data_IF_684383329341
#
_entry.id   IF_684383329341
#
_cell.length_a   1.000
_cell.length_b   1.000
_cell.length_c   1.000
_cell.angle_alpha   90.00
_cell.angle_beta   90.00
_cell.angle_gamma   90.00
#
_symmetry.space_group_name_H-M   'P 1'
#
loop_
_entity.id
_entity.type
_entity.pdbx_description
1 polymer ?
#
# COMPACT_ATOMS: atom_id res chain seq x y z
N UNK A 1 23.97 35.00 -9.93
CA UNK A 1 23.26 33.15 -10.04
C UNK A 1 23.63 32.06 -9.42
N UNK A 2 23.27 32.46 -8.23
CA UNK A 2 22.90 31.16 -7.22
C UNK A 2 21.73 30.75 -7.01
N UNK A 3 21.54 29.88 -6.50
CA UNK A 3 20.51 29.00 -6.51
C UNK A 3 20.00 27.50 -6.18
N UNK A 4 20.86 26.75 -7.50
CA UNK A 4 20.73 25.07 -7.17
C UNK A 4 21.47 24.18 -6.88
N UNK A 5 22.65 24.63 -5.81
CA UNK A 5 23.24 24.11 -5.63
C UNK A 5 23.37 23.53 -3.64
N UNK A 6 21.88 22.79 -4.06
CA UNK A 6 21.24 21.93 -2.67
C UNK A 6 21.99 20.21 -3.46
N UNK A 7 23.32 19.96 -2.89
CA UNK A 7 23.50 18.94 -2.79
C UNK A 7 22.91 17.98 -1.77
N UNK A 8 22.12 17.00 -2.77
CA UNK A 8 21.65 15.60 -2.04
C UNK A 8 22.57 14.72 -1.96
N UNK A 9 22.85 13.89 -1.02
CA UNK A 9 24.07 12.67 -0.98
C UNK A 9 23.71 11.63 -1.33
N UNK A 10 22.71 11.33 -2.39
CA UNK A 10 22.07 10.32 -3.24
C UNK A 10 23.02 10.01 -4.22
N UNK A 11 23.38 8.89 -5.07
CA UNK A 11 24.16 9.17 -6.25
C UNK A 11 22.55 9.22 -7.07
N UNK A 12 22.38 10.23 -8.31
CA UNK A 12 21.61 10.36 -8.67
C UNK A 12 21.26 8.69 -9.59
N UNK A 13 22.39 8.26 -9.54
CA UNK A 13 22.52 6.59 -9.59
C UNK A 13 21.48 6.00 -8.68
N UNK A 14 21.69 6.39 -7.43
CA UNK A 14 21.02 4.87 -6.29
C UNK A 14 19.71 5.57 -6.75
N UNK A 15 19.10 6.86 -6.68
CA UNK A 15 18.20 7.68 -6.53
C UNK A 15 17.00 6.55 -8.17
N UNK A 16 17.62 6.77 -9.17
CA UNK A 16 16.95 6.20 -10.52
C UNK A 16 16.76 4.24 -10.13
N UNK A 17 17.91 3.86 -9.55
CA UNK A 17 17.48 2.60 -9.52
C UNK A 17 16.59 2.12 -8.28
N UNK A 18 16.57 3.05 -7.06
CA UNK A 18 15.10 3.36 -5.92
C UNK A 18 13.81 3.05 -6.80
N UNK A 19 14.29 4.03 -7.53
CA UNK A 19 12.78 4.41 -8.22
C UNK A 19 12.22 3.26 -9.30
N UNK A 20 13.30 2.82 -10.18
CA UNK A 20 12.79 1.80 -11.05
C UNK A 20 12.54 0.60 -10.09
N UNK A 21 13.26 0.18 -8.90
CA UNK A 21 12.95 -0.82 -8.10
C UNK A 21 11.29 -1.03 -7.76
N UNK A 22 11.15 0.38 -7.02
CA UNK A 22 9.76 0.43 -6.37
C UNK A 22 8.78 0.62 -7.56
N UNK A 23 8.96 0.71 -8.62
CA UNK A 23 8.29 1.17 -9.88
C UNK A 23 7.54 -0.66 -10.49
N UNK A 24 8.91 -1.47 -10.20
CA UNK A 24 8.76 -2.83 -10.76
C UNK A 24 8.43 -3.80 -9.79
N UNK A 25 8.42 -3.28 -8.62
CA UNK A 25 7.75 -4.06 -7.54
C UNK A 25 6.27 -3.60 -7.69
N UNK A 26 6.19 -2.52 -7.45
CA UNK A 26 4.39 -1.83 -7.29
C UNK A 26 3.82 -2.33 -8.33
N UNK A 27 4.00 -2.55 -9.60
CA UNK A 27 3.51 -3.07 -11.25
C UNK A 27 3.14 -4.00 -10.86
N UNK A 28 4.40 -4.83 -10.49
CA UNK A 28 4.33 -6.10 -10.82
C UNK A 28 3.24 -6.79 -9.18
N UNK A 29 3.04 -6.13 -8.16
CA UNK A 29 1.95 -6.30 -7.57
C UNK A 29 0.68 -6.17 -7.65
N UNK A 30 0.65 -4.70 -8.72
CA UNK A 30 -0.93 -4.32 -8.79
C UNK A 30 -1.15 -5.87 -10.00
N UNK A 31 -0.65 -6.03 -10.98
CA UNK A 31 -0.68 -7.23 -11.99
C UNK A 31 -1.07 -8.38 -11.14
N UNK A 32 -0.13 -9.35 -10.41
CA UNK A 32 -0.50 -10.09 -9.65
C UNK A 32 -2.18 -9.75 -8.94
N UNK A 33 -2.00 -8.84 -8.54
CA UNK A 33 -3.68 -8.81 -7.69
C UNK A 33 -4.85 -8.37 -8.72
N UNK A 34 -4.41 -7.96 -9.97
CA UNK A 34 -5.76 -7.76 -11.12
C UNK A 34 -5.36 -9.38 -11.56
N UNK A 35 -4.70 -10.12 -11.96
CA UNK A 35 -4.82 -11.34 -12.01
C UNK A 35 -5.58 -12.74 -11.32
N UNK A 36 -5.30 -12.52 -9.88
CA UNK A 36 -6.06 -13.16 -8.77
C UNK A 36 -7.36 -12.33 -8.79
N UNK A 37 -8.03 -11.24 -9.05
CA UNK A 37 -8.84 -10.95 -8.77
C UNK A 37 -9.94 -11.65 -10.26
N UNK A 38 -9.17 -11.10 -11.23
CA UNK A 38 -9.66 -12.02 -12.52
C UNK A 38 -10.20 -13.39 -12.59
N UNK A 39 -8.88 -14.11 -11.93
CA UNK A 39 -8.94 -15.60 -11.58
C UNK A 39 -10.07 -16.05 -11.25
N UNK A 40 -10.15 -15.64 -10.12
CA UNK A 40 -11.68 -15.60 -9.05
C UNK A 40 -13.00 -15.37 -9.28
N UNK A 41 -12.86 -13.98 -10.22
CA UNK A 41 -14.16 -13.62 -11.44
C UNK A 41 -14.56 -15.27 -12.29
N UNK A 42 -13.19 -15.57 -12.89
CA UNK A 42 -13.44 -16.88 -14.16
C UNK A 42 -13.85 -18.07 -13.79
N UNK A 43 -13.55 -18.34 -12.02
CA UNK A 43 -13.75 -19.73 -11.77
C UNK A 43 -14.84 -19.37 -10.63
N UNK A 44 -15.68 -18.66 -10.10
CA UNK A 44 -16.77 -18.61 -9.23
C UNK A 44 -17.67 -17.92 -10.09
N UNK A 45 -17.92 -18.06 -11.35
CA UNK A 45 -19.35 -17.16 -12.12
C UNK A 45 -20.29 -17.38 -11.07
N UNK A 46 -20.84 -18.49 -9.94
CA UNK A 46 -21.85 -18.06 -9.26
C UNK A 46 -21.76 -16.86 -8.32
N UNK A 47 -20.89 -16.49 -7.68
CA UNK A 47 -20.15 -15.55 -6.65
C UNK A 47 -19.82 -14.26 -7.52
N UNK A 48 -20.59 -14.07 -8.36
CA UNK A 48 -21.13 -12.72 -9.62
C UNK A 48 -21.57 -11.57 -8.34
N UNK A 49 -22.45 -11.87 -7.01
CA UNK A 49 -22.92 -11.15 -6.39
C UNK A 49 -21.89 -10.28 -5.38
N UNK A 50 -22.63 -9.89 -4.37
CA UNK A 50 -22.25 -9.16 -2.99
C UNK A 50 -20.47 -9.76 -2.60
N UNK A 51 -20.28 -10.95 -2.93
CA UNK A 51 -19.11 -11.36 -2.14
C UNK A 51 -18.05 -11.04 -2.91
N UNK A 52 -18.34 -10.81 -3.98
CA UNK A 52 -17.01 -10.50 -5.04
C UNK A 52 -16.51 -9.31 -5.08
N UNK A 53 -17.51 -8.30 -4.59
CA UNK A 53 -17.31 -7.19 -4.77
C UNK A 53 -16.44 -6.78 -3.10
N UNK A 54 -17.34 -7.18 -2.05
CA UNK A 54 -16.51 -7.25 -0.71
C UNK A 54 -14.90 -7.93 -1.10
N UNK A 55 -14.92 -9.01 -1.27
CA UNK A 55 -13.46 -9.52 -1.51
C UNK A 55 -12.54 -8.54 -2.25
N UNK A 56 -12.58 -7.56 -3.41
CA UNK A 56 -12.26 -7.02 -4.08
C UNK A 56 -11.79 -5.79 -3.13
N UNK A 57 -12.84 -5.19 -2.26
CA UNK A 57 -13.06 -4.35 -1.44
C UNK A 57 -11.50 -4.53 -0.43
N UNK A 58 -11.67 -5.47 0.26
CA UNK A 58 -10.89 -5.86 0.96
C UNK A 58 -9.23 -6.22 0.33
N UNK A 59 -9.09 -6.69 -0.85
CA UNK A 59 -8.10 -6.88 -1.34
C UNK A 59 -7.42 -4.92 -1.71
N UNK A 60 -8.15 -4.25 -1.74
CA UNK A 60 -8.01 -2.31 -2.27
C UNK A 60 -7.28 -2.09 -0.92
N UNK A 61 -8.19 -2.40 0.19
CA UNK A 61 -7.89 -2.01 1.52
C UNK A 61 -6.53 -2.93 2.51
N UNK A 62 -6.14 -3.98 1.80
CA UNK A 62 -5.17 -4.56 2.22
C UNK A 62 -3.92 -3.80 1.30
N UNK A 63 -3.97 -3.42 0.03
CA UNK A 63 -2.96 -3.07 -0.77
C UNK A 63 -2.68 -1.69 -0.44
N UNK A 64 -3.68 -0.72 0.02
CA UNK A 64 -3.62 0.45 -0.06
C UNK A 64 -2.75 0.69 1.38
N UNK A 65 -3.53 0.07 2.80
CA UNK A 65 -3.23 0.30 4.08
C UNK A 65 -1.99 -0.33 4.46
N UNK A 66 -1.22 -1.29 3.73
CA UNK A 66 0.16 -1.99 3.33
C UNK A 66 1.39 -1.31 2.70
N UNK A 67 0.92 -0.65 1.38
CA UNK A 67 1.12 0.26 0.91
C UNK A 67 2.22 1.61 1.45
N UNK A 68 0.59 2.12 2.22
CA UNK A 68 0.78 3.35 3.16
C UNK A 68 1.95 3.22 4.32
N UNK A 69 1.62 1.77 4.86
CA UNK A 69 2.61 1.55 5.92
C UNK A 69 3.77 1.47 5.48
N UNK A 70 4.22 0.64 4.06
CA UNK A 70 5.72 0.86 3.76
C UNK A 70 6.29 2.34 3.25
N UNK A 71 5.23 2.95 3.06
CA UNK A 71 6.14 4.13 2.66
C UNK A 71 6.03 5.20 3.83
N UNK A 72 5.57 4.77 4.99
CA UNK A 72 5.37 5.83 6.05
C UNK A 72 6.70 5.11 6.85
N UNK A 73 6.73 4.05 6.53
CA UNK A 73 8.07 3.58 7.49
C UNK A 73 9.40 3.56 6.87
N UNK A 74 9.66 2.58 5.52
CA UNK A 74 10.92 2.51 4.79
C UNK A 74 11.05 3.75 3.98
N UNK A 75 10.34 4.30 3.04
CA UNK A 75 10.39 5.25 2.07
C UNK A 75 10.91 6.56 3.35
N UNK A 76 9.99 6.87 4.34
CA UNK A 76 9.95 8.35 5.01
C UNK A 76 11.04 8.47 5.95
N UNK A 77 10.84 7.10 6.95
CA UNK A 77 12.00 6.97 8.24
C UNK A 77 13.26 6.13 8.16
N UNK A 78 13.27 5.01 7.23
CA UNK A 78 14.64 4.72 6.91
C UNK A 78 15.21 5.02 6.08
N UNK A 79 14.40 5.22 4.51
CA UNK A 79 15.31 5.48 3.87
C UNK A 79 15.36 7.33 3.22
N UNK A 80 14.70 8.21 4.22
CA UNK A 80 14.20 9.05 4.47
C UNK A 80 14.23 10.18 2.65
N UNK A 81 13.63 9.23 1.71
CA UNK A 81 13.46 9.58 0.37
C UNK A 81 12.27 10.80 0.22
N UNK A 82 11.43 10.55 1.11
CA UNK A 82 10.02 11.42 0.81
C UNK A 82 10.38 11.75 2.53
N UNK A 83 10.44 13.19 2.33
CA UNK A 83 9.72 13.86 4.11
C UNK A 83 8.88 14.95 3.58
N UNK A 84 7.46 14.75 4.44
CA UNK A 84 6.31 15.38 4.23
C UNK A 84 5.99 17.06 4.73
N UNK A 85 7.44 17.15 5.17
CA UNK A 85 7.83 18.56 5.09
C UNK A 85 9.38 18.64 5.64
N UNK A 86 10.04 19.23 4.85
CA UNK A 86 11.70 19.17 5.44
C UNK A 86 11.62 20.46 6.30
N UNK A 87 11.21 20.91 6.82
CA UNK A 87 10.91 22.66 7.75
C UNK A 87 9.55 22.61 8.89
N UNK A 88 8.99 21.64 8.85
CA UNK A 88 8.37 21.62 10.26
C UNK A 88 9.17 21.54 11.90
N UNK A 89 8.47 22.30 12.66
CA UNK A 89 9.59 22.32 14.13
C UNK A 89 9.00 20.95 14.52
N UNK A 90 8.07 20.53 14.39
CA UNK A 90 7.33 19.18 14.48
C UNK A 90 6.56 18.53 13.92
N UNK A 91 7.15 17.30 13.46
CA UNK A 91 6.82 16.13 12.80
C UNK A 91 6.29 14.66 13.12
N UNK A 92 6.68 14.82 14.24
CA UNK A 92 6.07 13.31 15.29
C UNK A 92 4.59 13.21 14.91
N UNK A 93 3.36 14.31 14.92
CA UNK A 93 1.86 14.04 14.69
C UNK A 93 1.60 13.70 13.52
N UNK A 94 1.90 14.40 12.38
CA UNK A 94 1.80 13.70 11.45
C UNK A 94 2.01 12.35 10.87
N UNK A 95 3.21 12.12 11.18
CA UNK A 95 3.65 10.51 10.95
C UNK A 95 2.85 9.88 11.62
N UNK A 96 2.58 9.89 12.82
CA UNK A 96 1.53 9.21 13.60
C UNK A 96 0.33 9.24 13.13
N UNK A 97 -0.50 10.33 12.81
CA UNK A 97 -1.69 10.23 11.97
C UNK A 97 -1.14 9.20 10.40
N UNK A 98 -0.52 9.43 9.97
CA UNK A 98 -0.27 8.89 8.55
C UNK A 98 -0.29 7.08 9.10
N UNK A 99 0.87 7.02 10.06
CA UNK A 99 0.85 5.32 10.26
C UNK A 99 -0.60 4.67 10.76
N UNK A 100 -0.92 5.53 11.91
CA UNK A 100 -2.41 5.56 12.44
C UNK A 100 -3.45 4.72 11.39
N UNK A 101 -3.34 6.03 9.91
CA UNK A 101 -4.53 5.87 9.49
C UNK A 101 -4.17 4.57 8.45
N UNK A 102 -2.89 4.00 7.90
CA UNK A 102 -2.76 3.23 7.05
C UNK A 102 -2.97 1.92 8.10
N UNK A 103 -2.84 1.63 9.38
CA UNK A 103 -3.02 0.82 10.02
C UNK A 103 -4.53 0.43 9.67
N UNK A 104 -4.79 1.67 10.17
CA UNK A 104 -7.05 1.38 10.25
C UNK A 104 -7.20 0.72 8.93
N UNK A 105 -7.00 1.40 7.61
CA UNK A 105 -6.94 1.08 6.13
C UNK A 105 -6.89 -0.66 6.09
N UNK A 106 -6.09 -0.91 6.46
CA UNK A 106 -5.10 -2.76 6.97
C UNK A 106 -6.12 -3.34 7.57
N UNK A 107 -6.36 -2.69 8.48
CA UNK A 107 -6.78 -3.74 9.65
C UNK A 107 -8.37 -4.00 9.48
N UNK A 108 -8.98 -2.61 8.78
CA UNK A 108 -10.08 -2.99 8.01
C UNK A 108 -10.37 -3.96 6.70
N UNK A 109 -9.26 -3.75 5.96
CA UNK A 109 -8.74 -4.59 5.39
C UNK A 109 -9.33 -6.22 5.46
N UNK A 110 -8.26 -6.80 6.76
CA UNK A 110 -8.23 -7.80 7.30
C UNK A 110 -9.43 -8.22 7.79
N UNK A 111 -10.01 -7.34 8.39
CA UNK A 111 -11.49 -8.44 9.52
C UNK A 111 -12.38 -8.23 8.14
N UNK A 112 -12.31 -7.42 7.19
CA UNK A 112 -13.74 -7.85 5.81
C UNK A 112 -12.88 -9.22 5.31
N UNK A 113 -12.09 -9.10 5.37
CA UNK A 113 -11.80 -10.68 4.53
C UNK A 113 -11.56 -11.77 5.27
N UNK A 114 -11.64 -11.72 6.31
CA UNK A 114 -11.89 -12.94 7.62
C UNK A 114 -13.64 -12.97 7.30
N UNK A 115 -14.46 -11.71 7.71
CA UNK A 115 -15.76 -11.47 7.55
C UNK A 115 -16.40 -12.63 6.32
N UNK A 116 -15.65 -12.42 5.24
CA UNK A 116 -16.13 -13.04 4.09
C UNK A 116 -16.06 -14.92 4.13
N UNK A 117 -14.50 -15.04 4.85
CA UNK A 117 -14.45 -16.50 4.91
C UNK A 117 -15.18 -16.81 5.98
N UNK A 118 -15.91 -16.32 6.97
CA UNK A 118 -16.38 -17.12 7.96
C UNK A 118 -18.06 -17.50 7.46
N UNK A 119 -18.23 -16.61 6.46
CA UNK A 119 -19.53 -16.42 5.97
C UNK A 119 -19.62 -17.80 5.00
N UNK A 120 -18.85 -18.42 4.67
CA UNK A 120 -18.31 -19.35 3.63
C UNK A 120 -18.71 -20.80 3.71
N UNK A 121 -17.94 -20.99 5.31
CA UNK A 121 -17.85 -22.28 6.00
C UNK A 121 -19.30 -22.39 6.41
N UNK A 122 -19.67 -23.99 5.92
CA UNK A 122 -21.18 -24.34 6.42
C UNK A 122 -21.05 -24.75 7.87
N UNK A 123 -21.24 -24.40 8.86
CA UNK A 123 -21.17 -25.51 10.29
C UNK A 123 -21.89 -26.46 9.78
N UNK A 124 -21.53 -27.84 10.48
CA UNK A 124 -22.04 -29.27 10.28
C UNK A 124 -22.49 -29.40 11.44
#
# INVERSE_FOLDING_TARGET
>A
MHWHHFYDRSTRAAGLVSDGVFHLVSTTLVGIGLYWAMAVICANRADAGNGMLRRFTAGILLGLGGFNLYDGTIQHKVLRLHQVRPAAEHWLPYDLAFIGLALIVLVSGIVLLRFIHSREMPTS
#
